data_IF_524983821752
#
_entry.id   IF_524983821752
#
_cell.length_a   1.000
_cell.length_b   1.000
_cell.length_c   1.000
_cell.angle_alpha   90.00
_cell.angle_beta   90.00
_cell.angle_gamma   90.00
#
_symmetry.space_group_name_H-M   'P 1'
#
loop_
_entity.id
_entity.type
_entity.pdbx_description
1 polymer ?
#
# COMPACT_ATOMS: atom_id res chain seq x y z
N UNK A 1 -1.04 -5.17 -13.81
CA UNK A 1 -1.64 -4.41 -12.67
C UNK A 1 -0.62 -3.56 -12.46
N UNK A 2 -1.13 -2.70 -11.49
CA UNK A 2 -0.26 -1.13 -10.65
C UNK A 2 0.10 0.12 -11.90
N UNK A 3 -0.10 0.26 -13.21
CA UNK A 3 0.36 0.91 -13.64
C UNK A 3 0.06 2.53 -13.07
N UNK A 4 -1.51 2.67 -12.22
CA UNK A 4 -1.63 4.07 -11.55
C UNK A 4 -1.13 4.04 -10.79
N UNK A 5 -0.19 3.19 -9.75
CA UNK A 5 0.69 3.53 -8.48
C UNK A 5 2.10 3.98 -9.23
N UNK A 6 2.58 3.18 -10.04
CA UNK A 6 3.58 3.67 -10.90
C UNK A 6 3.61 5.04 -11.35
N UNK A 7 2.56 5.46 -12.16
CA UNK A 7 2.48 7.02 -12.55
C UNK A 7 2.36 7.29 -11.46
N UNK A 8 1.73 7.51 -9.89
CA UNK A 8 1.67 8.13 -8.89
C UNK A 8 2.77 8.54 -8.46
N UNK A 9 4.13 7.15 -8.29
CA UNK A 9 5.19 7.21 -8.24
C UNK A 9 6.24 7.85 -8.72
N UNK A 10 5.78 8.15 -10.00
CA UNK A 10 6.85 8.97 -11.40
C UNK A 10 6.46 10.23 -11.05
N UNK A 11 5.05 10.87 -11.07
CA UNK A 11 4.51 11.89 -10.83
C UNK A 11 3.42 12.53 -9.93
N UNK A 12 4.07 12.58 -8.52
CA UNK A 12 3.01 12.30 -7.15
C UNK A 12 2.27 13.84 -7.51
N UNK A 13 2.83 14.91 -7.77
CA UNK A 13 1.94 16.31 -7.96
C UNK A 13 0.95 16.44 -8.96
N UNK A 14 1.03 15.20 -10.05
CA UNK A 14 -0.11 15.50 -10.38
C UNK A 14 -1.30 13.83 -10.29
N UNK A 15 -1.03 12.98 -10.09
CA UNK A 15 -1.59 12.16 -9.05
C UNK A 15 -1.94 12.70 -8.08
N UNK A 16 -1.73 13.90 -7.25
CA UNK A 16 -2.78 14.35 -6.08
C UNK A 16 -3.57 15.32 -6.58
N UNK A 17 -2.99 15.73 -7.94
CA UNK A 17 -4.32 17.01 -8.39
C UNK A 17 -5.30 16.07 -9.30
N UNK A 18 -4.61 14.70 -9.63
CA UNK A 18 -6.52 13.57 -10.29
C UNK A 18 -6.98 12.97 -8.84
N UNK A 19 -6.61 13.24 -8.16
CA UNK A 19 -7.42 12.63 -7.11
C UNK A 19 -8.16 13.78 -6.35
N UNK A 20 -7.52 14.99 -6.31
CA UNK A 20 -8.90 16.02 -5.90
C UNK A 20 -9.57 16.50 -7.06
N UNK A 21 -9.41 16.12 -8.20
CA UNK A 21 -10.05 16.66 -9.22
C UNK A 21 -11.23 15.42 -9.39
N UNK A 22 -11.56 14.35 -9.03
CA UNK A 22 -12.10 12.79 -8.15
C UNK A 22 -13.37 13.41 -6.95
N UNK A 23 -12.09 13.82 -6.23
CA UNK A 23 -12.73 13.69 -4.76
C UNK A 23 -12.16 15.60 -4.04
N UNK A 24 -13.57 16.35 -5.08
CA UNK A 24 -12.77 17.48 -4.81
C UNK A 24 -12.84 18.20 -3.49
N UNK A 25 -13.61 17.23 -2.33
CA UNK A 25 -13.41 17.73 -0.77
C UNK A 25 -12.31 18.41 -0.37
N UNK A 26 -11.58 17.87 -0.63
CA UNK A 26 -9.58 17.96 -0.89
C UNK A 26 -9.20 18.99 -0.92
N UNK A 27 -9.50 19.89 -1.93
CA UNK A 27 -8.89 20.86 -2.76
C UNK A 27 -8.30 21.55 -1.58
N UNK A 28 -9.72 21.99 -0.26
CA UNK A 28 -9.21 22.78 1.02
C UNK A 28 -8.23 22.63 1.99
N UNK A 29 -7.34 21.33 1.47
CA UNK A 29 -5.89 21.01 2.36
C UNK A 29 -4.73 20.58 1.09
N UNK A 30 -5.38 21.15 -0.24
CA UNK A 30 -4.44 20.97 -1.57
C UNK A 30 -3.09 20.90 -0.99
N UNK A 31 -1.98 21.77 -0.17
CA UNK A 31 -0.55 21.34 0.03
C UNK A 31 -0.40 19.69 0.85
N UNK A 32 -1.24 19.85 1.97
CA UNK A 32 -1.55 18.47 2.64
C UNK A 32 -1.35 17.00 1.97
N UNK A 33 -2.52 17.38 0.34
CA UNK A 33 -2.55 16.40 -0.42
C UNK A 33 -1.06 16.19 -1.45
N UNK A 34 -0.70 16.97 -1.78
CA UNK A 34 0.40 17.10 -2.58
C UNK A 34 1.62 16.73 -1.90
N UNK A 35 1.95 17.01 -0.58
CA UNK A 35 3.22 16.27 0.45
C UNK A 35 3.14 14.91 0.70
N UNK A 36 1.67 14.46 1.16
CA UNK A 36 1.12 13.02 1.03
C UNK A 36 1.84 12.44 0.29
N UNK A 37 1.20 12.95 -1.63
CA UNK A 37 1.57 12.37 -2.34
C UNK A 37 3.00 11.81 -2.34
N UNK A 38 3.60 13.06 -2.55
CA UNK A 38 5.13 13.05 -2.30
C UNK A 38 5.84 12.13 -1.59
N UNK A 39 5.33 11.80 -0.08
CA UNK A 39 5.74 10.97 0.74
C UNK A 39 5.78 9.23 0.32
N UNK A 40 4.41 9.16 0.21
CA UNK A 40 3.96 8.12 -0.13
C UNK A 40 4.27 7.46 -1.90
N UNK A 41 5.17 8.18 -3.00
CA UNK A 41 5.31 7.82 -3.96
C UNK A 41 7.14 6.86 -3.18
N UNK A 42 7.86 7.16 -2.10
CA UNK A 42 8.72 7.01 -1.85
C UNK A 42 8.60 5.25 -1.12
N UNK A 43 6.90 5.20 -0.85
CA UNK A 43 5.92 4.36 -0.13
C UNK A 43 5.76 2.85 -0.98
N UNK A 44 5.20 3.50 -1.85
CA UNK A 44 4.40 2.51 -2.57
C UNK A 44 4.84 0.98 -3.40
N UNK A 45 6.45 1.25 -3.27
CA UNK A 45 6.90 0.23 -3.83
C UNK A 45 8.41 0.12 -2.99
N UNK A 46 8.55 0.44 -1.72
CA UNK A 46 9.88 0.67 -1.03
C UNK A 46 9.94 -1.00 -0.72
N UNK A 47 10.99 -1.39 -1.24
CA UNK A 47 12.04 -2.44 -1.20
C UNK A 47 11.17 -3.40 -1.73
N UNK A 48 10.44 -3.55 -3.12
CA UNK A 48 10.23 -4.58 -3.83
C UNK A 48 10.26 -4.04 -5.23
N UNK A 49 11.26 -4.79 -6.06
CA UNK A 49 10.66 -4.18 -7.62
C UNK A 49 9.54 -4.32 -8.38
N UNK A 50 8.49 -4.47 -7.77
CA UNK A 50 6.77 -4.86 -7.78
C UNK A 50 5.95 -4.40 -6.75
N UNK A 51 5.43 -3.29 -7.40
CA UNK A 51 3.96 -2.90 -6.61
C UNK A 51 2.87 -3.87 -6.35
N UNK A 52 2.56 -3.87 -5.12
CA UNK A 52 1.33 -4.64 -4.63
C UNK A 52 1.44 -6.20 -4.32
N UNK A 53 3.17 -6.72 -4.38
CA UNK A 53 3.57 -7.98 -3.59
C UNK A 53 3.30 -8.04 -2.23
N UNK A 54 2.49 -9.39 -1.88
CA UNK A 54 2.75 -9.31 -0.54
C UNK A 54 4.05 -10.05 -0.04
N UNK A 55 4.71 -9.86 0.55
CA UNK A 55 5.87 -10.01 1.93
C UNK A 55 5.10 -11.12 3.05
N UNK A 56 5.38 -12.40 2.29
CA UNK A 56 4.55 -13.41 2.83
C UNK A 56 4.86 -14.02 4.36
N UNK A 57 6.69 -13.39 4.83
CA UNK A 57 7.21 -13.41 5.70
C UNK A 57 7.02 -11.94 6.95
N UNK A 58 6.37 -10.90 6.11
CA UNK A 58 5.95 -9.72 7.03
C UNK A 58 4.84 -10.26 7.59
N UNK A 59 3.80 -10.68 7.03
CA UNK A 59 2.38 -11.16 7.14
C UNK A 59 2.62 -12.50 7.70
N UNK A 60 3.18 -13.43 7.97
CA UNK A 60 3.47 -14.49 9.04
C UNK A 60 3.87 -14.17 10.19
N UNK A 61 4.74 -12.85 10.48
CA UNK A 61 5.26 -12.11 11.61
C UNK A 61 4.16 -11.25 12.59
N UNK A 62 3.38 -10.97 11.68
CA UNK A 62 1.89 -10.24 12.21
C UNK A 62 1.21 -11.06 12.92
N UNK A 63 0.83 -12.04 11.97
CA UNK A 63 0.33 -13.23 12.66
C UNK A 63 0.62 -14.10 13.70
N UNK A 64 1.97 -14.01 13.87
CA UNK A 64 2.53 -14.55 14.75
C UNK A 64 2.30 -13.96 16.47
N UNK A 65 2.74 -12.68 16.32
CA UNK A 65 2.81 -11.54 16.92
C UNK A 65 1.20 -11.41 17.61
N UNK A 66 0.52 -11.77 16.88
CA UNK A 66 -1.09 -11.69 17.24
C UNK A 66 -1.07 -12.54 18.55
N UNK A 67 -0.59 -13.88 18.11
CA UNK A 67 -0.77 -15.04 18.87
C UNK A 67 0.03 -14.92 20.16
N UNK A 68 0.87 -14.76 20.14
CA UNK A 68 2.26 -14.35 21.08
C UNK A 68 1.58 -13.47 21.81
N UNK A 69 1.09 -12.04 21.31
CA UNK A 69 0.10 -11.05 22.18
C UNK A 69 -1.43 -11.94 22.51
N UNK A 70 -1.58 -13.07 22.62
CA UNK A 70 -3.06 -13.46 23.38
C UNK A 70 -4.30 -13.10 22.22
N UNK A 71 -4.25 -12.26 21.38
CA UNK A 71 -4.85 -11.92 21.05
C UNK A 71 -6.14 -12.83 20.04
N UNK A 72 -5.78 -13.15 19.45
CA UNK A 72 -6.61 -14.51 18.92
C UNK A 72 -6.73 -16.22 19.51
N UNK A 73 -7.67 -16.25 19.62
CA UNK A 73 -8.01 -17.82 20.48
C UNK A 73 -7.43 -18.99 19.07
N UNK A 74 -7.08 -18.70 18.23
CA UNK A 74 -6.17 -19.62 17.43
C UNK A 74 -5.25 -19.58 16.08
N UNK A 75 -3.76 -20.19 16.25
CA UNK A 75 -3.41 -19.86 15.58
C UNK A 75 -3.47 -19.48 14.01
N UNK A 76 -3.02 -18.28 13.21
CA UNK A 76 -3.63 -18.00 11.56
C UNK A 76 -2.07 -19.06 10.93
N UNK A 77 -2.63 -19.53 10.42
CA UNK A 77 -1.75 -20.71 9.07
C UNK A 77 -0.26 -19.86 8.57
N UNK A 78 0.53 -20.20 8.19
CA UNK A 78 1.31 -19.59 7.38
C UNK A 78 1.40 -19.29 6.19
N UNK A 79 0.54 -17.93 4.98
CA UNK A 79 0.60 -17.67 4.03
C UNK A 79 -1.01 -17.72 3.99
N UNK A 80 -1.76 -17.92 5.04
CA UNK A 80 -3.23 -17.44 5.04
C UNK A 80 -4.14 -15.89 4.69
N UNK A 81 -5.06 -15.48 4.17
CA UNK A 81 -5.73 -14.58 3.92
C UNK A 81 -4.83 -13.74 2.80
N UNK A 82 -3.96 -14.20 2.17
CA UNK A 82 -3.48 -13.33 0.71
C UNK A 82 -2.92 -14.31 -0.38
N UNK A 83 -2.64 -13.87 -1.80
CA UNK A 83 -1.88 -14.51 -2.52
C UNK A 83 -1.90 -13.15 -3.55
N UNK A 84 -0.18 -13.74 -4.06
CA UNK A 84 0.05 -12.61 -5.20
C UNK A 84 0.05 -13.60 -6.66
N UNK A 85 -1.08 -14.50 -7.20
CA UNK A 85 -1.35 -15.35 -8.14
C UNK A 85 -2.02 -14.03 -9.02
N UNK A 86 -2.54 -12.57 -8.71
CA UNK A 86 -3.02 -11.71 -9.31
C UNK A 86 -2.03 -10.93 -9.70
N UNK A 87 -1.08 -10.32 -9.39
CA UNK A 87 -0.72 -9.36 -9.92
C UNK A 87 0.22 -10.24 -11.07
N UNK A 88 0.66 -8.98 -12.15
CA UNK A 88 0.74 -9.35 -13.80
C UNK A 88 2.14 -10.07 -13.34
N UNK A 89 2.91 -10.52 -14.42
CA UNK A 89 4.30 -11.03 -14.95
C UNK A 89 5.08 -10.13 -15.01
#
# INVERSE_FOLDING_TARGET
MGKGYRDAVANPEEAAQILMKHVPELKSNEVLIIESQKYLAGEYMRGEAQWGKFDANRWNAFYNWLGEKQLIEQPIPAGFGFTNDFLAS
#
